data_IF_060978832222
#
_entry.id   IF_060978832222
#
_cell.length_a   1.000
_cell.length_b   1.000
_cell.length_c   1.000
_cell.angle_alpha   90.00
_cell.angle_beta   90.00
_cell.angle_gamma   90.00
#
_symmetry.space_group_name_H-M   'P 1'
#
loop_
_entity.id
_entity.type
_entity.pdbx_description
1 polymer ?
#
# COMPACT_ATOMS: atom_id res chain seq x y z
N UNK A 1 -12.32 64.44 4.46
CA UNK A 1 -11.84 63.38 3.31
C UNK A 1 -10.93 62.11 3.49
N UNK A 2 -11.40 61.23 4.34
CA UNK A 2 -10.39 60.42 4.85
C UNK A 2 -10.09 59.03 3.77
N UNK A 3 -9.31 58.52 3.53
CA UNK A 3 -8.92 57.63 3.17
C UNK A 3 -8.88 56.72 3.71
N UNK A 4 -9.27 55.23 4.16
CA UNK A 4 -8.74 54.18 4.70
C UNK A 4 -8.15 53.22 3.86
N UNK A 5 -7.31 53.16 4.17
CA UNK A 5 -6.63 51.98 3.45
C UNK A 5 -6.42 50.50 4.08
N UNK A 6 -7.47 49.69 3.42
CA UNK A 6 -7.36 48.20 3.74
C UNK A 6 -6.12 47.42 3.73
N UNK A 7 -5.13 46.97 4.04
CA UNK A 7 -4.24 46.46 4.14
C UNK A 7 -4.68 45.19 3.53
N UNK A 8 -4.49 44.20 2.53
CA UNK A 8 -4.52 42.46 2.46
C UNK A 8 -3.57 42.23 2.88
N UNK A 9 -3.62 41.20 3.79
CA UNK A 9 -2.46 40.15 4.34
C UNK A 9 -2.46 39.06 3.12
N UNK A 10 -1.69 38.72 2.18
CA UNK A 10 -1.97 37.67 1.62
C UNK A 10 -1.37 37.01 2.29
N UNK A 11 -1.96 36.10 3.03
CA UNK A 11 -1.40 34.57 3.14
C UNK A 11 -0.68 33.84 2.28
N UNK A 12 0.70 33.55 2.30
CA UNK A 12 1.17 32.90 1.63
C UNK A 12 0.97 31.17 2.00
N UNK A 13 0.21 30.64 1.48
CA UNK A 13 -0.33 29.15 2.07
C UNK A 13 0.85 28.56 1.55
N UNK A 14 2.14 28.07 2.11
CA UNK A 14 3.52 27.27 1.63
C UNK A 14 3.08 26.00 0.96
N UNK A 15 2.60 25.95 -0.41
CA UNK A 15 2.83 24.35 -0.53
C UNK A 15 3.98 23.63 -0.27
N UNK A 16 3.73 23.03 1.04
CA UNK A 16 5.04 21.97 0.84
C UNK A 16 4.60 20.85 -0.33
N UNK A 17 5.91 20.70 -1.15
CA UNK A 17 5.81 20.19 -1.59
C UNK A 17 6.36 18.63 -1.61
N UNK A 18 5.42 18.01 -1.90
CA UNK A 18 5.31 16.22 -1.08
C UNK A 18 6.69 15.93 -2.05
N UNK A 19 7.99 16.05 -1.75
CA UNK A 19 9.06 15.40 -2.43
C UNK A 19 9.55 14.21 -1.39
N UNK A 20 9.31 13.79 -0.78
CA UNK A 20 9.55 12.55 0.15
C UNK A 20 9.61 11.16 -0.07
N UNK A 21 8.61 10.54 -1.05
CA UNK A 21 8.84 9.39 -1.20
C UNK A 21 9.93 8.64 -1.85
N UNK A 22 10.67 9.28 -2.65
CA UNK A 22 11.95 8.55 -3.62
C UNK A 22 13.46 7.94 -2.76
N UNK A 23 13.67 9.50 -1.91
CA UNK A 23 14.76 9.07 -0.89
C UNK A 23 15.02 8.07 -0.21
N UNK A 24 13.49 7.63 0.90
CA UNK A 24 13.71 7.47 1.75
C UNK A 24 13.17 5.92 1.51
N UNK A 25 13.06 5.59 0.12
CA UNK A 25 12.48 4.31 0.38
C UNK A 25 14.34 3.37 0.02
N UNK A 26 14.89 3.80 -0.56
CA UNK A 26 16.81 3.80 -1.52
C UNK A 26 17.20 2.37 -0.05
N UNK A 27 16.99 2.88 1.13
CA UNK A 27 17.62 2.46 2.35
C UNK A 27 16.61 1.47 3.26
N UNK A 28 15.41 1.30 2.79
CA UNK A 28 14.08 0.40 3.53
C UNK A 28 14.22 -0.74 2.51
N UNK A 29 14.50 -1.87 3.41
CA UNK A 29 14.36 -3.59 3.28
C UNK A 29 12.47 -3.59 3.14
N UNK A 30 12.57 -4.93 1.93
CA UNK A 30 11.10 -4.49 1.81
C UNK A 30 10.46 -5.65 2.80
N UNK A 31 10.95 -5.90 4.14
CA UNK A 31 10.38 -6.57 5.35
C UNK A 31 10.04 -5.40 6.32
N UNK A 32 9.78 -4.21 6.09
CA UNK A 32 10.37 -3.28 6.91
C UNK A 32 9.30 -2.05 6.34
N UNK A 33 9.16 -2.02 4.80
CA UNK A 33 8.08 -1.20 4.36
C UNK A 33 6.71 -0.89 4.83
N UNK A 34 6.58 -0.13 4.94
CA UNK A 34 4.85 0.42 4.81
C UNK A 34 4.55 1.28 3.89
N UNK A 35 3.00 1.25 3.36
CA UNK A 35 2.36 1.59 2.28
C UNK A 35 0.93 2.39 2.81
N UNK A 36 0.58 3.58 2.69
CA UNK A 36 -0.62 3.57 3.00
C UNK A 36 -1.21 4.21 1.44
N UNK A 37 -2.76 3.75 1.74
CA UNK A 37 -3.10 3.78 0.36
C UNK A 37 -3.40 5.22 -0.04
N UNK A 38 -3.32 5.92 -1.79
CA UNK A 38 -3.45 7.02 -1.43
C UNK A 38 -5.08 7.95 -2.26
N UNK A 39 -5.68 6.91 -1.40
CA UNK A 39 -7.03 6.94 -1.58
C UNK A 39 -7.86 7.76 -0.29
N UNK A 40 -6.78 8.35 0.77
CA UNK A 40 -7.23 8.47 1.79
C UNK A 40 -8.78 7.79 2.77
N UNK A 41 -8.33 6.49 2.22
CA UNK A 41 -9.31 5.32 2.73
C UNK A 41 -8.49 4.82 4.63
N UNK A 42 -7.78 5.28 4.83
CA UNK A 42 -7.30 5.30 6.01
C UNK A 42 -6.50 3.60 6.24
N UNK A 43 -5.91 2.74 5.48
CA UNK A 43 -5.54 1.44 4.99
C UNK A 43 -3.65 1.38 5.02
N UNK A 44 -3.17 0.63 5.94
CA UNK A 44 -1.63 0.60 5.26
C UNK A 44 -1.58 -1.04 4.84
N UNK A 45 -0.56 -1.22 4.63
CA UNK A 45 -0.06 -2.35 3.80
C UNK A 45 1.40 -2.18 4.31
N UNK A 46 1.70 -3.25 5.07
CA UNK A 46 2.49 -3.54 6.63
C UNK A 46 3.26 -4.97 6.24
N UNK A 47 4.73 -4.72 5.52
CA UNK A 47 5.63 -5.61 5.17
C UNK A 47 5.92 -6.02 6.34
N UNK A 48 6.62 -7.35 6.67
CA UNK A 48 7.20 -7.89 7.77
C UNK A 48 8.04 -9.54 6.92
N UNK A 49 8.89 -9.92 7.71
CA UNK A 49 9.73 -11.03 7.83
C UNK A 49 8.49 -12.05 7.50
N UNK A 50 8.14 -13.18 6.81
CA UNK A 50 7.43 -14.41 6.46
C UNK A 50 8.05 -15.33 7.67
N UNK A 51 7.05 -15.93 8.50
CA UNK A 51 6.91 -16.80 9.20
C UNK A 51 6.89 -18.11 8.83
N UNK A 52 6.03 -18.10 8.13
CA UNK A 52 5.48 -19.51 7.57
C UNK A 52 5.41 -20.26 6.16
N UNK A 53 5.81 -21.54 6.75
CA UNK A 53 6.10 -22.18 5.37
C UNK A 53 7.67 -22.12 4.72
N UNK A 54 8.11 -22.89 5.33
CA UNK A 54 9.72 -23.20 3.75
C UNK A 54 9.41 -23.92 2.40
N UNK A 55 8.07 -24.32 2.50
CA UNK A 55 7.66 -24.72 1.05
C UNK A 55 7.39 -23.63 -0.20
N UNK A 56 6.80 -22.70 0.41
CA UNK A 56 6.57 -21.74 -0.66
C UNK A 56 7.94 -21.25 -0.97
N UNK A 57 9.13 -22.19 -1.93
CA UNK A 57 10.16 -21.24 -1.90
C UNK A 57 10.40 -20.13 -2.42
N UNK A 58 9.34 -19.46 -2.97
CA UNK A 58 9.48 -18.40 -3.60
C UNK A 58 9.01 -17.05 -2.51
N UNK A 59 8.65 -17.25 -1.33
CA UNK A 59 7.87 -16.28 -0.54
C UNK A 59 8.87 -15.44 -0.28
N UNK A 60 8.78 -13.46 -0.54
CA UNK A 60 9.29 -12.93 -0.11
C UNK A 60 9.35 -12.07 1.53
N UNK A 61 7.85 -11.65 1.49
CA UNK A 61 7.40 -11.40 3.07
C UNK A 61 6.48 -11.36 3.12
N UNK A 62 5.94 -11.50 4.74
CA UNK A 62 4.35 -11.24 5.17
C UNK A 62 3.90 -9.79 4.54
N UNK A 63 2.42 -9.56 4.16
CA UNK A 63 1.78 -8.28 4.18
C UNK A 63 0.83 -8.18 4.89
N UNK A 64 0.71 -7.50 5.89
CA UNK A 64 -0.81 -7.40 6.45
C UNK A 64 -1.57 -6.14 5.94
N UNK A 65 -2.52 -6.19 5.72
CA UNK A 65 -3.47 -5.14 5.83
C UNK A 65 -3.99 -4.78 6.43
N UNK A 66 -3.98 -3.08 7.45
CA UNK A 66 -4.35 -2.63 8.55
C UNK A 66 -5.28 -1.33 8.49
N UNK A 67 -6.27 -1.19 8.76
CA UNK A 67 -6.78 0.18 9.08
C UNK A 67 -6.77 0.96 10.65
N UNK A 68 -6.43 2.02 10.33
CA UNK A 68 -6.38 2.58 11.47
C UNK A 68 -6.95 2.64 12.54
N UNK A 69 -8.50 2.15 12.71
CA UNK A 69 -9.71 2.09 13.70
C UNK A 69 -9.95 0.66 14.22
N UNK A 70 -9.36 -0.01 13.38
CA UNK A 70 -9.87 -1.81 13.32
C UNK A 70 -8.70 -2.94 13.26
N UNK A 71 -7.37 -2.58 13.30
CA UNK A 71 -6.46 -3.37 13.50
C UNK A 71 -6.22 -4.37 11.89
N UNK A 72 -5.84 -5.13 12.37
CA UNK A 72 -5.39 -6.20 11.75
C UNK A 72 -6.56 -6.49 10.45
N UNK A 73 -6.70 -6.66 9.28
CA UNK A 73 -7.82 -6.64 8.24
C UNK A 73 -7.79 -8.21 7.60
N UNK A 74 -6.36 -8.26 6.66
CA UNK A 74 -6.20 -9.22 6.07
C UNK A 74 -4.48 -9.57 6.16
N UNK A 75 -4.45 -10.90 6.00
CA UNK A 75 -2.67 -11.09 5.89
C UNK A 75 -2.75 -11.96 4.80
N UNK A 76 -1.53 -11.93 3.69
CA UNK A 76 -1.26 -12.51 3.04
C UNK A 76 0.12 -12.69 2.42
N UNK A 77 0.63 -13.72 1.89
CA UNK A 77 2.34 -13.66 1.19
C UNK A 77 2.47 -13.31 0.01
N UNK A 78 3.43 -12.36 -0.01
CA UNK A 78 3.93 -11.78 -1.10
C UNK A 78 4.54 -12.89 -1.77
N UNK A 79 5.19 -13.56 -3.14
CA UNK A 79 5.70 -14.59 -3.34
C UNK A 79 5.54 -13.73 -5.05
N UNK A 80 7.08 -14.67 -5.60
CA UNK A 80 7.09 -14.54 -6.91
C UNK A 80 5.80 -15.11 -7.99
N UNK A 81 5.36 -14.50 -8.71
CA UNK A 81 4.92 -15.03 -10.04
C UNK A 81 5.45 -15.78 -11.40
N UNK A 82 5.37 -16.54 -11.04
CA UNK A 82 6.01 -17.68 -12.36
C UNK A 82 7.41 -17.17 -13.63
N UNK A 83 7.92 -16.13 -13.08
CA UNK A 83 9.17 -16.41 -13.59
C UNK A 83 9.65 -14.74 -14.42
N UNK A 84 8.88 -14.15 -14.08
CA UNK A 84 9.01 -12.56 -14.71
C UNK A 84 8.37 -11.70 -14.03
N UNK A 85 9.63 -11.07 -13.01
CA UNK A 85 9.12 -10.02 -12.61
C UNK A 85 7.54 -8.89 -12.06
N UNK A 86 6.57 -10.82 -11.88
CA UNK A 86 5.50 -10.77 -11.41
C UNK A 86 5.48 -10.73 -9.97
N UNK A 87 4.87 -9.93 -8.91
CA UNK A 87 4.49 -10.63 -7.78
C UNK A 87 3.27 -10.89 -7.56
N UNK A 88 3.04 -11.89 -6.40
CA UNK A 88 1.50 -12.14 -6.58
C UNK A 88 1.24 -11.77 -4.68
N UNK A 89 -0.09 -11.64 -4.19
CA UNK A 89 -0.08 -11.75 -2.88
C UNK A 89 -0.92 -13.13 -3.03
N UNK A 90 -0.78 -14.31 -1.81
CA UNK A 90 -1.24 -15.48 -1.57
C UNK A 90 -1.82 -15.30 -0.67
N UNK A 91 -2.99 -15.76 -0.53
CA UNK A 91 -3.62 -16.53 0.65
C UNK A 91 -2.41 -17.52 1.29
N UNK A 92 -1.96 -17.51 2.84
CA UNK A 92 -1.19 -18.66 3.30
C UNK A 92 -2.17 -19.82 3.43
N UNK A 93 -3.70 -19.23 3.88
CA UNK A 93 -4.32 -20.38 4.49
C UNK A 93 -4.97 -20.86 3.31
N UNK A 94 -5.16 -20.90 2.42
CA UNK A 94 -5.03 -21.24 1.03
C UNK A 94 -7.12 -21.17 1.13
N UNK A 95 -7.61 -20.61 1.59
CA UNK A 95 -9.22 -20.16 1.36
C UNK A 95 -9.30 -19.47 0.66
N UNK A 96 -8.78 -18.27 0.14
CA UNK A 96 -9.07 -17.75 -0.97
C UNK A 96 -8.01 -18.50 -2.18
N UNK A 97 -8.61 -18.35 -2.86
CA UNK A 97 -8.40 -19.28 -4.51
C UNK A 97 -7.52 -18.55 -5.40
N UNK A 98 -7.81 -17.02 -5.49
CA UNK A 98 -7.36 -15.74 -5.88
C UNK A 98 -5.98 -15.19 -5.35
N UNK A 99 -5.21 -14.88 -6.71
CA UNK A 99 -3.77 -14.60 -6.46
C UNK A 99 -4.11 -13.10 -7.09
N UNK A 100 -3.89 -11.94 -5.80
CA UNK A 100 -3.11 -10.53 -6.42
C UNK A 100 -2.07 -10.27 -6.88
N UNK A 101 -2.19 -9.51 -8.19
CA UNK A 101 -0.99 -9.18 -8.58
C UNK A 101 -0.44 -7.59 -7.72
N UNK A 102 1.05 -7.88 -7.85
CA UNK A 102 1.35 -6.51 -7.62
C UNK A 102 2.45 -6.21 -8.38
N UNK A 103 2.57 -4.52 -9.31
CA UNK A 103 3.11 -4.01 -9.74
C UNK A 103 3.70 -2.76 -9.07
N UNK A 104 5.07 -2.88 -8.37
CA UNK A 104 5.90 -1.25 -8.40
C UNK A 104 6.16 -0.20 -9.62
N UNK A 105 5.99 0.92 -9.00
CA UNK A 105 6.64 2.05 -9.79
C UNK A 105 7.55 2.60 -9.03
N UNK A 106 8.86 3.58 -9.60
CA UNK A 106 9.42 4.15 -9.24
C UNK A 106 8.54 5.84 -9.23
N UNK A 107 9.15 6.84 -8.44
CA UNK A 107 8.57 7.89 -8.20
C UNK A 107 8.11 8.84 -9.57
N UNK A 108 8.20 8.51 -10.55
CA UNK A 108 7.70 8.69 -11.56
C UNK A 108 6.71 8.19 -12.70
N UNK A 109 6.31 7.08 -11.44
CA UNK A 109 5.30 5.93 -11.99
C UNK A 109 5.76 5.37 -13.24
N UNK A 110 7.02 5.11 -13.21
CA UNK A 110 7.79 3.75 -13.91
C UNK A 110 8.08 2.25 -13.57
N UNK A 111 7.26 1.56 -14.03
CA UNK A 111 7.15 0.18 -13.64
C UNK A 111 8.66 -0.36 -13.53
N UNK A 112 8.51 -1.00 -12.20
CA UNK A 112 10.19 -2.08 -11.41
C UNK A 112 9.71 -3.17 -12.04
N UNK A 113 11.06 -3.86 -11.83
CA UNK A 113 11.24 -5.49 -12.12
C UNK A 113 11.58 -5.52 -10.49
N UNK A 114 10.76 -4.99 -9.64
CA UNK A 114 11.35 -5.26 -8.20
C UNK A 114 9.78 -5.28 -7.01
N UNK A 115 9.85 -6.48 -6.48
CA UNK A 115 8.53 -6.38 -5.16
C UNK A 115 8.02 -4.90 -4.86
N UNK A 116 9.04 -4.02 -4.51
CA UNK A 116 8.85 -2.64 -3.87
C UNK A 116 9.40 -1.48 -4.74
N UNK A 117 8.40 -0.30 -5.03
CA UNK A 117 8.56 1.05 -5.40
C UNK A 117 8.42 1.69 -4.32
N UNK A 118 8.70 3.48 -5.10
CA UNK A 118 7.64 4.49 -4.07
C UNK A 118 5.93 4.42 -4.44
N UNK A 119 5.78 3.57 -5.21
CA UNK A 119 4.26 3.31 -5.43
C UNK A 119 4.49 1.96 -5.71
N UNK A 120 3.30 1.25 -5.06
CA UNK A 120 2.06 -0.37 -5.60
C UNK A 120 0.80 -0.17 -5.97
N UNK A 121 0.71 -1.05 -6.84
CA UNK A 121 -0.47 -1.16 -7.58
C UNK A 121 -1.21 -2.47 -7.14
N UNK A 122 -2.15 -2.76 -6.26
CA UNK A 122 -2.08 -4.82 -6.00
C UNK A 122 -3.49 -4.48 -6.71
N UNK A 123 -3.48 -5.57 -7.69
CA UNK A 123 -4.83 -5.83 -8.47
C UNK A 123 -5.65 -6.68 -8.13
N UNK A 124 -7.03 -6.25 -7.71
CA UNK A 124 -7.41 -7.55 -6.76
C UNK A 124 -7.66 -7.85 -5.24
N UNK A 125 -7.10 -7.11 -5.00
CA UNK A 125 -6.89 -6.90 -2.99
C UNK A 125 -7.97 -6.33 -2.70
N UNK A 126 -8.99 -5.76 -3.45
CA UNK A 126 -10.00 -5.80 -2.10
C UNK A 126 -10.28 -5.27 -1.16
N UNK A 127 -9.94 -4.22 -1.03
CA UNK A 127 -10.48 -3.30 0.41
C UNK A 127 -11.51 -2.75 0.84
N UNK A 128 -12.34 -3.29 -0.02
CA UNK A 128 -14.22 -3.13 0.11
C UNK A 128 -14.92 -4.20 0.42
N UNK A 129 -15.29 -4.50 1.16
CA UNK A 129 -16.64 -4.41 2.21
C UNK A 129 -16.83 -3.68 3.19
N UNK A 130 -15.93 -2.85 3.80
CA UNK A 130 -15.57 -2.42 4.98
C UNK A 130 -17.01 -1.33 5.33
N UNK A 131 -17.39 -0.38 4.38
CA UNK A 131 -17.98 0.52 4.78
C UNK A 131 -19.42 0.44 4.45
N UNK A 132 -20.01 -0.84 4.35
CA UNK A 132 -21.75 -1.28 3.65
C UNK A 132 -22.04 -2.07 5.16
N UNK A 133 -21.27 -1.98 6.15
CA UNK A 133 -21.93 -2.89 7.36
C UNK A 133 -22.30 -3.89 6.78
N UNK A 134 -22.03 -4.90 5.87
CA UNK A 134 -22.29 -6.52 5.40
C UNK A 134 -21.40 -7.12 6.10
N UNK A 135 -22.44 -7.81 7.60
CA UNK A 135 -22.04 -8.73 8.63
C UNK A 135 -22.05 -9.81 7.62
N UNK A 136 -21.41 -10.45 6.50
CA UNK A 136 -21.48 -11.74 6.02
C UNK A 136 -19.81 -11.67 5.82
N UNK A 137 -19.37 -13.25 6.33
CA UNK A 137 -17.88 -13.76 6.34
C UNK A 137 -17.21 -14.33 4.71
N UNK A 138 -18.01 -13.72 3.63
CA UNK A 138 -17.99 -14.67 2.49
C UNK A 138 -17.89 -13.79 1.06
N UNK A 139 -18.29 -12.65 1.15
CA UNK A 139 -18.39 -11.58 0.09
C UNK A 139 -17.13 -11.40 0.05
N UNK A 140 -16.37 -11.54 -1.45
CA UNK A 140 -15.25 -11.08 -1.63
C UNK A 140 -15.51 -9.57 -2.10
N UNK A 141 -14.16 -8.45 -1.68
CA UNK A 141 -14.31 -7.52 -1.17
C UNK A 141 -13.91 -6.66 -2.84
N UNK A 142 -14.93 -5.76 -3.24
CA UNK A 142 -15.24 -5.11 -4.42
C UNK A 142 -14.74 -4.44 -4.61
N UNK A 143 -13.31 -4.05 -4.16
CA UNK A 143 -13.15 -2.46 -4.84
C UNK A 143 -12.45 -1.72 -6.15
N UNK A 144 -12.09 -0.87 -5.95
CA UNK A 144 -11.11 -0.34 -6.91
C UNK A 144 -9.90 -0.27 -6.15
N UNK A 145 -9.55 -1.29 -7.16
CA UNK A 145 -7.82 -1.15 -6.88
C UNK A 145 -6.78 0.71 -6.25
N UNK A 146 -7.05 0.59 -5.13
CA UNK A 146 -6.08 2.19 -4.63
C UNK A 146 -4.46 1.83 -5.04
N UNK A 147 -4.00 2.54 -5.69
CA UNK A 147 -2.26 3.10 -5.68
C UNK A 147 -1.87 3.04 -3.87
N UNK A 148 -0.85 2.68 -3.79
CA UNK A 148 -0.14 2.34 -2.54
C UNK A 148 0.91 3.39 -2.41
N UNK A 149 1.10 4.25 -1.71
CA UNK A 149 2.34 5.09 -1.37
C UNK A 149 3.08 4.55 -0.41
N UNK A 150 4.14 4.84 -0.78
CA UNK A 150 5.46 4.50 0.79
C UNK A 150 5.48 5.42 1.46
N UNK A 151 5.45 5.06 3.02
CA UNK A 151 5.57 6.28 4.09
C UNK A 151 6.69 5.85 5.01
N UNK A 152 7.09 5.08 5.07
CA UNK A 152 7.77 4.57 6.54
C UNK A 152 8.81 3.41 6.10
N UNK A 153 9.62 3.19 6.57
CA UNK A 153 10.08 2.12 7.40
C UNK A 153 9.93 1.70 8.42
N UNK A 154 9.34 0.37 8.94
CA UNK A 154 9.86 0.03 10.88
C UNK A 154 11.21 -0.05 10.78
N UNK A 155 11.58 0.40 12.33
CA UNK A 155 12.82 0.15 12.96
C UNK A 155 13.18 -1.50 12.99
#
# INVERSE_FOLDING_TARGET
MVCKQRCFVAGLVSAAMVLAPALALADCPLDRAVYRDAGQGGFTLEFSKSAESPDLASTLARVTVRHAKKGVISQWELSHGLGYGAFELVDPTGEDKYNHSVVAFDAKLRALDAPHGAWLFVAGLGVSNWYSGRQGARDEPLLKDPMWVFVRCTK
#
